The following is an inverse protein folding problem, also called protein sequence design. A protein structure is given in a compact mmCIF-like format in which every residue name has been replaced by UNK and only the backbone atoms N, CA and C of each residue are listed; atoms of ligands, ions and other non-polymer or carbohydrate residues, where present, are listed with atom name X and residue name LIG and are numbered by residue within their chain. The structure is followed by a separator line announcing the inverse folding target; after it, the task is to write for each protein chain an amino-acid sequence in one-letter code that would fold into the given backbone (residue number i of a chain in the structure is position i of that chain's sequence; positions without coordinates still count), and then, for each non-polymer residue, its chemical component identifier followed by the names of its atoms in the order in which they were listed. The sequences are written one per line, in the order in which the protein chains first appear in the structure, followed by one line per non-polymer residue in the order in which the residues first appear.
data_IF_079452266601
#
_entry.id   IF_079452266601
#
_cell.length_a   1.000
_cell.length_b   1.000
_cell.length_c   1.000
_cell.angle_alpha   90.00
_cell.angle_beta   90.00
_cell.angle_gamma   90.00
#
_symmetry.space_group_name_H-M   'P 1'
#
loop_
_entity.id
_entity.type
_entity.pdbx_description
1 polymer ?
#
# COMPACT_ATOMS: atom_id res chain seq x y z
N UNK A 1 -36.48 -21.53 -14.81
CA UNK A 1 -35.11 -21.95 -14.07
C UNK A 1 -33.52 -21.28 -14.98
N UNK A 2 -33.49 -21.05 -16.22
CA UNK A 2 -32.56 -20.82 -16.87
C UNK A 2 -32.54 -19.56 -16.65
N UNK A 3 -32.85 -18.30 -16.64
CA UNK A 3 -33.30 -17.24 -16.22
C UNK A 3 -32.75 -17.07 -14.80
N UNK A 4 -32.89 -17.48 -13.87
CA UNK A 4 -32.36 -17.43 -12.47
C UNK A 4 -30.79 -17.65 -12.62
N UNK A 5 -30.37 -18.33 -13.44
CA UNK A 5 -29.06 -18.93 -13.21
C UNK A 5 -28.25 -17.74 -14.24
N UNK A 6 -28.52 -16.77 -14.62
CA UNK A 6 -28.15 -15.95 -15.64
C UNK A 6 -27.87 -14.63 -14.65
N UNK A 7 -28.99 -14.56 -13.77
CA UNK A 7 -29.26 -13.63 -12.89
C UNK A 7 -27.55 -14.13 -11.92
N UNK A 8 -27.47 -14.83 -11.41
CA UNK A 8 -26.42 -15.33 -10.43
C UNK A 8 -24.99 -15.02 -10.95
N UNK A 9 -24.60 -15.50 -12.42
CA UNK A 9 -23.45 -15.65 -13.06
C UNK A 9 -22.91 -13.67 -13.04
N UNK A 10 -24.00 -13.04 -13.40
CA UNK A 10 -23.75 -11.45 -13.65
C UNK A 10 -23.60 -10.86 -12.31
N UNK A 11 -23.95 -11.35 -10.99
CA UNK A 11 -24.02 -10.78 -9.98
C UNK A 11 -22.18 -11.30 -9.29
N UNK A 12 -21.70 -12.37 -9.60
CA UNK A 12 -19.83 -13.02 -9.38
C UNK A 12 -18.73 -12.09 -10.22
N UNK A 13 -19.68 -11.03 -11.38
CA UNK A 13 -18.57 -10.48 -12.24
C UNK A 13 -18.41 -9.02 -11.68
N UNK A 14 -19.43 -8.26 -10.76
CA UNK A 14 -18.95 -7.20 -9.73
C UNK A 14 -17.83 -7.05 -8.63
N UNK A 15 -17.86 -7.96 -8.05
CA UNK A 15 -16.94 -8.50 -6.88
C UNK A 15 -15.65 -8.12 -7.38
N UNK A 16 -14.58 -8.40 -8.27
CA UNK A 16 -13.43 -8.09 -8.67
C UNK A 16 -12.85 -6.93 -9.57
N UNK A 17 -13.75 -6.06 -9.56
CA UNK A 17 -13.61 -4.50 -10.06
C UNK A 17 -13.23 -3.53 -9.35
N UNK A 18 -13.43 -3.62 -8.06
CA UNK A 18 -12.98 -2.42 -6.80
C UNK A 18 -11.95 -2.89 -6.62
N UNK A 19 -11.27 -4.08 -6.45
CA UNK A 19 -9.66 -4.37 -6.10
C UNK A 19 -8.93 -3.46 -7.39
N UNK A 20 -9.12 -4.00 -8.43
CA UNK A 20 -8.20 -3.20 -9.51
C UNK A 20 -7.63 -1.64 -9.89
N UNK A 21 -9.16 -0.77 -10.05
CA UNK A 21 -9.17 0.36 -9.32
C UNK A 21 -8.39 1.34 -8.13
N UNK A 22 -8.03 0.14 -6.84
CA UNK A 22 -6.87 0.41 -5.86
C UNK A 22 -5.81 0.12 -6.19
N UNK A 23 -5.68 -0.61 -6.83
CA UNK A 23 -4.20 -1.37 -7.52
C UNK A 23 -3.73 -0.35 -8.34
N UNK A 24 -4.53 0.24 -9.46
CA UNK A 24 -3.75 1.50 -10.26
C UNK A 24 -4.09 2.49 -9.55
N UNK A 25 -4.12 2.78 -8.22
CA UNK A 25 -4.26 4.23 -7.88
C UNK A 25 -2.98 4.08 -6.72
N UNK A 26 -2.39 3.00 -6.14
CA UNK A 26 -1.23 3.42 -5.48
C UNK A 26 -0.19 3.04 -6.20
N UNK A 27 -0.04 2.42 -7.84
CA UNK A 27 1.39 2.62 -8.32
C UNK A 27 1.98 4.17 -8.35
N UNK A 28 3.23 3.90 -8.65
CA UNK A 28 4.18 5.00 -8.75
C UNK A 28 4.81 5.66 -7.58
N UNK A 29 5.33 6.61 -7.33
CA UNK A 29 6.27 6.87 -6.29
C UNK A 29 5.44 8.02 -5.23
N UNK A 30 5.73 8.00 -3.98
CA UNK A 30 5.54 8.32 -2.68
C UNK A 30 6.26 8.56 -1.92
N UNK A 31 6.48 9.86 -1.59
CA UNK A 31 7.59 10.38 -0.35
C UNK A 31 6.44 10.22 0.88
N UNK A 32 7.55 9.80 1.65
CA UNK A 32 7.05 9.49 3.14
C UNK A 32 6.96 10.81 3.82
N UNK A 33 5.75 11.12 4.25
CA UNK A 33 6.09 12.09 5.52
C UNK A 33 6.49 11.69 6.90
N UNK A 34 7.46 12.27 7.55
CA UNK A 34 7.57 12.06 9.14
C UNK A 34 6.71 13.34 10.13
N UNK A 35 6.49 12.89 10.73
CA UNK A 35 5.62 13.96 12.18
C UNK A 35 6.81 14.68 12.65
N UNK A 36 7.56 13.98 12.91
CA UNK A 36 9.24 14.71 13.71
C UNK A 36 10.19 15.06 12.28
N UNK A 37 10.51 16.28 12.12
CA UNK A 37 11.41 16.52 11.29
C UNK A 37 13.04 16.34 11.61
N UNK A 38 13.74 15.04 10.92
CA UNK A 38 15.20 15.08 11.07
C UNK A 38 15.55 16.16 11.29
N UNK A 39 16.90 16.54 11.61
CA UNK A 39 18.06 17.41 11.35
C UNK A 39 18.60 17.29 9.73
N UNK A 40 18.48 15.96 9.29
CA UNK A 40 18.84 15.47 8.47
C UNK A 40 17.98 15.75 7.39
N UNK A 41 18.68 16.16 5.97
CA UNK A 41 17.55 16.23 4.68
C UNK A 41 17.60 14.72 4.26
N UNK A 42 17.02 14.12 5.13
CA UNK A 42 16.62 12.61 4.75
C UNK A 42 14.93 12.64 4.24
N UNK A 43 15.19 11.98 3.24
CA UNK A 43 13.86 11.53 2.27
C UNK A 43 13.55 10.01 2.31
N UNK A 44 12.28 9.71 2.19
CA UNK A 44 11.98 7.96 2.18
C UNK A 44 10.73 8.58 0.97
N UNK A 45 11.23 7.46 -0.03
CA UNK A 45 10.23 7.03 -1.06
C UNK A 45 10.14 5.69 -1.58
N UNK A 46 8.54 5.79 -1.35
CA UNK A 46 7.88 4.07 -1.64
C UNK A 46 7.49 4.17 -3.21
N UNK A 47 7.78 3.31 -4.52
CA UNK A 47 7.72 3.27 -5.46
C UNK A 47 7.02 2.07 -5.59
N UNK A 48 5.32 1.92 -5.95
CA UNK A 48 4.78 0.77 -6.08
C UNK A 48 4.83 0.61 -7.53
N UNK A 49 5.25 -0.70 -8.20
CA UNK A 49 4.81 -0.77 -9.65
C UNK A 49 3.72 -1.94 -9.79
N UNK A 50 3.68 -1.93 -11.13
CA UNK A 50 2.63 -3.13 -11.38
C UNK A 50 2.77 -4.36 -11.21
N UNK A 51 3.86 -4.89 -11.78
CA UNK A 51 4.06 -6.11 -11.07
C UNK A 51 4.38 -7.05 -9.92
N UNK A 52 3.58 -6.06 -8.83
CA UNK A 52 3.74 -6.07 -7.29
C UNK A 52 4.98 -5.75 -6.75
N UNK A 53 6.14 -5.49 -7.16
CA UNK A 53 6.94 -5.26 -6.41
C UNK A 53 6.83 -3.73 -6.03
N UNK A 54 7.41 -3.21 -5.13
CA UNK A 54 7.85 -2.14 -4.06
C UNK A 54 9.15 -1.84 -3.61
N UNK A 55 9.78 -0.48 -4.06
CA UNK A 55 10.87 -0.23 -3.74
C UNK A 55 10.59 1.16 -2.65
N UNK A 56 12.25 1.25 -1.61
CA UNK A 56 11.67 2.40 -0.74
C UNK A 56 13.44 2.97 -0.83
N UNK A 57 13.28 4.02 -1.47
CA UNK A 57 14.46 4.31 -1.32
C UNK A 57 15.06 5.42 -0.18
N UNK A 58 16.01 5.40 0.21
CA UNK A 58 16.65 6.45 1.04
C UNK A 58 17.65 7.59 0.59
N UNK A 59 16.83 8.63 0.59
CA UNK A 59 18.17 9.50 0.05
C UNK A 59 18.86 10.69 1.50
N UNK A 60 19.78 10.90 0.93
CA UNK A 60 20.68 12.02 1.17
C UNK A 60 20.88 13.26 0.39
N UNK A 61 19.96 14.23 0.63
CA UNK A 61 20.01 15.30 -0.47
C UNK A 61 19.56 14.59 -1.79
N UNK A 62 20.51 14.74 -2.92
CA UNK A 62 19.86 14.67 -4.39
C UNK A 62 20.43 12.88 -4.29
N UNK A 63 21.17 12.61 -3.39
CA UNK A 63 21.44 10.96 -4.06
C UNK A 63 20.83 9.34 -3.15
N UNK A 64 20.46 8.76 -3.71
CA UNK A 64 19.90 7.46 -3.11
C UNK A 64 21.45 6.83 -2.11
N UNK A 65 21.17 6.75 -0.98
CA UNK A 65 22.45 5.98 -0.31
C UNK A 65 21.81 4.70 -0.60
N UNK A 66 20.85 4.15 -0.01
CA UNK A 66 19.91 2.97 -0.20
C UNK A 66 18.68 2.76 -0.54
N UNK A 67 18.48 1.59 -1.09
CA UNK A 67 17.50 1.14 -1.30
C UNK A 67 17.08 -0.41 -1.27
N UNK A 68 16.00 -0.30 -0.60
CA UNK A 68 15.59 -1.48 -0.15
C UNK A 68 14.11 -2.19 -1.12
N UNK A 69 13.96 -3.47 -1.62
CA UNK A 69 12.91 -4.04 -2.58
C UNK A 69 12.47 -4.92 -1.76
N UNK A 70 11.04 -4.85 -1.99
CA UNK A 70 10.29 -5.47 -1.09
C UNK A 70 8.48 -6.59 -2.37
N UNK A 71 8.35 -6.66 -1.82
CA UNK A 71 6.73 -7.08 -2.32
C UNK A 71 5.65 -6.09 -1.76
N UNK A 72 4.29 -6.37 -2.84
CA UNK A 72 2.91 -5.83 -2.04
C UNK A 72 1.98 -6.67 -2.81
N UNK A 73 1.01 -7.18 -2.32
CA UNK A 73 -0.39 -7.60 -2.24
C UNK A 73 -1.63 -6.52 -1.86
N UNK A 74 -2.61 -6.17 -2.57
CA UNK A 74 -3.57 -5.70 -2.23
C UNK A 74 -5.26 -6.40 -2.22
N UNK A 75 -5.61 -6.42 -1.12
CA UNK A 75 -7.12 -7.10 -0.72
C UNK A 75 -7.93 -6.11 -0.75
N UNK A 76 -9.30 -6.19 -0.66
CA UNK A 76 -10.49 -5.56 -1.04
C UNK A 76 -11.04 -7.06 0.39
N UNK A 77 -11.44 -6.60 1.49
CA UNK A 77 -12.71 -7.25 2.48
C UNK A 77 -13.12 -6.25 3.13
N UNK A 78 -15.02 -6.74 2.54
CA UNK A 78 -16.27 -5.76 3.22
C UNK A 78 -15.96 -4.42 3.50
N UNK A 79 -15.62 -3.95 1.85
CA UNK A 79 -15.21 -2.83 1.62
C UNK A 79 -13.94 -1.58 2.12
N UNK A 80 -13.38 -2.82 3.03
CA UNK A 80 -11.89 -2.38 3.67
C UNK A 80 -10.89 -2.59 2.54
N UNK A 81 -10.05 -1.43 2.34
CA UNK A 81 -8.87 -1.95 1.64
C UNK A 81 -7.55 -2.30 2.34
N UNK A 82 -6.55 -3.50 2.04
CA UNK A 82 -5.41 -3.50 2.66
C UNK A 82 -4.54 -3.85 1.74
N UNK A 83 -2.98 -3.56 1.99
CA UNK A 83 -2.00 -3.84 1.74
C UNK A 83 -1.17 -4.38 2.04
N UNK A 84 -0.58 -5.69 1.95
CA UNK A 84 0.44 -6.60 2.72
C UNK A 84 2.10 -5.62 1.80
N UNK A 85 2.89 -5.84 2.89
CA UNK A 85 4.12 -5.31 2.50
C UNK A 85 4.78 -6.45 3.06
N UNK A 86 6.15 -6.89 2.27
CA UNK A 86 7.08 -7.82 2.70
C UNK A 86 8.55 -7.81 2.26
N UNK A 87 9.65 -7.39 2.71
CA UNK A 87 11.16 -7.41 2.70
C UNK A 87 11.95 -6.38 3.20
N UNK A 88 10.80 -5.72 3.89
CA UNK A 88 11.24 -4.55 4.74
C UNK A 88 11.44 -4.84 5.70
N UNK A 89 10.88 -5.88 6.75
CA UNK A 89 11.73 -6.36 8.00
C UNK A 89 10.73 -5.08 9.29
N UNK A 90 11.16 -4.38 9.66
CA UNK A 90 10.62 -3.93 10.43
C UNK A 90 9.08 -2.74 9.73
N UNK A 91 9.27 -2.65 8.91
CA UNK A 91 8.00 -2.23 8.08
C UNK A 91 7.00 -2.67 7.76
N UNK A 92 7.41 -4.76 7.68
CA UNK A 92 6.77 -5.36 6.75
C UNK A 92 5.19 -5.30 7.51
N UNK A 93 4.07 -5.85 7.11
CA UNK A 93 2.87 -6.53 8.05
C UNK A 93 1.58 -6.44 6.81
N UNK A 94 0.48 -6.13 7.27
CA UNK A 94 -0.58 -5.84 6.94
C UNK A 94 -0.95 -4.52 7.16
N UNK A 95 -1.25 -3.66 6.27
CA UNK A 95 -2.05 -2.41 6.81
C UNK A 95 -3.33 -1.78 5.86
N UNK A 96 -4.24 -1.37 7.04
CA UNK A 96 -5.76 -0.44 6.18
C UNK A 96 -5.60 0.62 5.30
N UNK A 97 -5.90 0.70 4.41
CA UNK A 97 -5.32 2.38 3.63
C UNK A 97 -6.81 2.75 4.09
N UNK A 98 -6.32 3.80 4.76
CA UNK A 98 -7.26 4.78 5.35
C UNK A 98 -7.60 5.84 4.40
N UNK A 99 -6.83 6.46 3.06
CA UNK A 99 -7.16 7.14 2.35
C UNK A 99 -5.79 7.18 1.34
N UNK A 100 -6.20 6.52 0.07
CA UNK A 100 -5.81 7.17 -0.95
C UNK A 100 -6.12 7.81 -2.54
N UNK A 101 -5.70 8.52 -3.15
CA UNK A 101 -5.91 9.27 -4.48
C UNK A 101 -4.88 9.69 -4.63
N UNK A 102 -5.21 10.86 -5.68
CA UNK A 102 -3.78 11.40 -6.40
C UNK A 102 -2.82 11.78 -5.67
N UNK A 103 -2.54 12.61 -4.67
CA UNK A 103 -2.12 13.05 -3.80
C UNK A 103 -1.32 12.55 -2.38
N UNK A 104 -2.79 11.79 -1.61
CA UNK A 104 -2.25 11.26 -0.43
C UNK A 104 -2.36 9.59 -0.58
N UNK A 105 -1.23 8.94 0.20
CA UNK A 105 -1.33 7.57 0.79
C UNK A 105 -1.54 7.64 2.44
N UNK A 106 -2.48 7.06 3.08
CA UNK A 106 -2.69 7.17 4.34
C UNK A 106 -2.69 5.40 4.73
N UNK A 107 -1.97 4.85 5.28
CA UNK A 107 -2.18 3.53 5.68
C UNK A 107 -1.67 3.25 7.07
N UNK A 108 -2.39 2.35 7.78
CA UNK A 108 -2.15 1.89 9.16
C UNK A 108 -2.11 0.38 9.54
N UNK A 109 -0.86 0.16 10.10
CA UNK A 109 -0.70 -1.36 10.10
C UNK A 109 -1.54 -2.14 11.32
N UNK A 110 -2.06 -2.72 10.77
CA UNK A 110 -3.15 -3.84 11.44
C UNK A 110 -2.44 -5.48 11.84
N UNK A 111 -1.86 -5.42 11.30
CA UNK A 111 -1.42 -7.22 11.66
C UNK A 111 0.19 -7.05 11.13
N UNK A 112 1.38 -7.43 11.72
CA UNK A 112 3.10 -7.07 11.93
C UNK A 112 3.20 -9.21 12.13
N UNK A 113 3.83 -9.51 11.07
CA UNK A 113 4.47 -10.75 10.90
C UNK A 113 3.14 -11.89 11.81
N UNK A 114 1.93 -11.79 11.21
CA UNK A 114 0.64 -12.89 11.92
C UNK A 114 0.31 -12.00 13.05
N UNK A 115 0.63 -11.33 13.75
CA UNK A 115 0.56 -10.55 15.06
C UNK A 115 0.18 -9.73 15.43
N UNK A 116 -1.12 -9.47 16.57
CA UNK A 116 -1.80 -8.26 16.28
C UNK A 116 -0.18 -7.27 17.32
N UNK A 117 0.69 -8.18 17.67
CA UNK A 117 1.70 -7.24 18.57
C UNK A 117 2.26 -6.60 17.46
N UNK A 118 2.83 -5.16 17.43
CA UNK A 118 3.42 -3.84 16.51
C UNK A 118 2.19 -3.88 15.29
N UNK A 119 1.14 -3.82 15.84
CA UNK A 119 -0.10 -3.01 15.00
C UNK A 119 -0.17 -1.42 15.36
N UNK A 120 -0.65 -0.47 14.81
CA UNK A 120 -0.83 0.37 15.00
C UNK A 120 0.54 1.19 14.76
N UNK A 121 1.25 1.18 14.34
CA UNK A 121 2.21 1.97 12.69
C UNK A 121 1.26 2.87 11.90
N UNK A 122 1.23 3.84 11.65
CA UNK A 122 0.69 4.94 10.71
C UNK A 122 1.92 5.49 9.55
N UNK A 123 1.88 5.58 8.58
CA UNK A 123 2.46 5.90 7.24
C UNK A 123 1.71 6.80 6.55
N UNK A 124 2.00 8.11 6.29
CA UNK A 124 1.95 8.63 5.53
C UNK A 124 2.60 9.24 4.18
N UNK A 125 2.05 9.78 3.31
CA UNK A 125 2.95 9.84 2.17
C UNK A 125 2.35 10.84 1.52
N UNK A 126 2.92 11.49 0.39
CA UNK A 126 2.61 12.60 -0.33
C UNK A 126 2.94 12.01 -2.20
N UNK A 127 2.57 12.20 -3.04
CA UNK A 127 2.55 11.82 -4.33
C UNK A 127 3.40 12.89 -4.90
N UNK A 128 4.66 11.98 -5.32
CA UNK A 128 5.67 12.73 -6.09
C UNK A 128 5.75 12.63 -7.58
#
# INVERSE_FOLDING_TARGET
MKKQIIFLIIATLFMFSCSKSKEKKIIGSWEQQYFVKYDDDRLTVWTFADDQTVTEDFFYGSNIDTTIVGTYTINVNLGTCYLTVEGFGLDDGKYQILKLNKKFLIMQRVEFNGSINGAFSRKEFVKK
#
